data_IF_695360486099
#
_entry.id   IF_695360486099
#
_cell.length_a   1.000
_cell.length_b   1.000
_cell.length_c   1.000
_cell.angle_alpha   90.00
_cell.angle_beta   90.00
_cell.angle_gamma   90.00
#
_symmetry.space_group_name_H-M   'P 1'
#
loop_
_entity.id
_entity.type
_entity.pdbx_description
1 polymer ?
#
# COMPACT_ATOMS: atom_id res chain seq x y z
N UNK A 1 -15.69 -0.32 -8.86
CA UNK A 1 -14.31 0.14 -8.57
C UNK A 1 -13.82 -1.51 -7.64
N UNK A 2 -12.93 -1.93 -7.92
CA UNK A 2 -12.23 -2.32 -7.27
C UNK A 2 -11.62 -1.88 -5.65
N UNK A 3 -11.86 -2.80 -5.03
CA UNK A 3 -11.29 -2.55 -3.33
C UNK A 3 -10.51 -3.79 -2.84
N UNK A 4 -9.70 -3.56 -1.50
CA UNK A 4 -8.73 -4.89 -1.76
C UNK A 4 -10.08 -5.41 -0.41
N UNK A 5 -9.84 -6.79 -0.59
CA UNK A 5 -10.43 -7.52 0.45
C UNK A 5 -9.30 -8.54 1.20
N UNK A 6 -9.19 -9.09 2.62
CA UNK A 6 -8.46 -9.71 3.25
C UNK A 6 -9.41 -10.97 3.28
N UNK A 7 -9.11 -12.29 3.31
CA UNK A 7 -10.00 -13.24 3.71
C UNK A 7 -9.15 -13.99 4.56
N UNK A 8 -9.10 -15.10 5.45
CA UNK A 8 -8.75 -15.92 6.91
C UNK A 8 -9.01 -17.54 6.58
N UNK A 9 -7.62 -18.11 5.99
CA UNK A 9 -7.68 -19.34 5.28
C UNK A 9 -6.63 -20.56 6.17
N UNK A 10 -7.19 -20.67 7.20
CA UNK A 10 -6.20 -22.03 7.82
C UNK A 10 -5.42 -21.05 9.03
N UNK A 11 -6.03 -19.96 9.57
CA UNK A 11 -5.78 -19.15 10.58
C UNK A 11 -4.77 -18.62 9.58
N UNK A 12 -4.02 -18.24 8.69
CA UNK A 12 -3.54 -16.93 7.69
C UNK A 12 -4.30 -16.39 6.89
N UNK A 13 -3.87 -14.92 7.14
CA UNK A 13 -4.59 -13.90 6.14
C UNK A 13 -4.11 -13.76 4.35
N UNK A 14 -4.73 -13.29 4.27
CA UNK A 14 -4.52 -13.25 2.52
C UNK A 14 -5.54 -11.96 1.67
N UNK A 15 -4.69 -11.69 0.79
CA UNK A 15 -5.17 -10.28 -0.01
C UNK A 15 -5.69 -10.89 -1.22
N UNK A 16 -6.89 -10.30 -1.14
CA UNK A 16 -7.22 -9.82 -2.74
C UNK A 16 -7.71 -8.66 -3.19
N UNK A 17 -7.47 -8.28 -4.38
CA UNK A 17 -8.18 -7.21 -5.01
C UNK A 17 -9.65 -7.73 -5.57
N UNK A 18 -10.76 -7.47 -5.37
CA UNK A 18 -11.81 -7.78 -5.46
C UNK A 18 -12.88 -6.26 -6.43
N UNK A 19 -13.79 -6.74 -7.06
CA UNK A 19 -14.88 -6.03 -7.47
C UNK A 19 -16.32 -5.79 -7.36
N UNK A 20 -16.90 -5.43 -6.90
CA UNK A 20 -18.80 -5.36 -6.99
C UNK A 20 -19.13 -6.17 -8.15
N UNK A 21 -19.97 -6.63 -8.52
CA UNK A 21 -20.42 -7.43 -10.14
C UNK A 21 -22.16 -7.71 -9.81
N UNK A 22 -23.07 -6.71 -10.63
CA UNK A 22 -24.39 -6.90 -10.40
C UNK A 22 -25.06 -8.67 -11.14
N UNK A 23 -25.82 -9.07 -10.80
CA UNK A 23 -25.99 -10.50 -11.69
C UNK A 23 -27.49 -10.20 -11.65
N UNK A 24 -27.98 -11.09 -12.38
CA UNK A 24 -29.74 -11.74 -12.23
C UNK A 24 -30.21 -11.92 -10.51
N UNK A 25 -29.19 -12.54 -9.78
CA UNK A 25 -29.61 -13.05 -8.21
C UNK A 25 -28.99 -12.04 -7.70
N UNK A 26 -28.72 -10.97 -7.99
CA UNK A 26 -28.29 -9.69 -6.83
C UNK A 26 -26.43 -9.83 -7.14
N UNK A 27 -26.28 -8.45 -6.03
CA UNK A 27 -24.84 -8.22 -6.35
C UNK A 27 -23.94 -9.01 -5.83
N UNK A 28 -23.00 -9.51 -6.59
CA UNK A 28 -21.63 -10.57 -6.08
C UNK A 28 -20.51 -9.74 -6.35
N UNK A 29 -19.58 -10.25 -5.83
CA UNK A 29 -18.25 -10.11 -5.72
C UNK A 29 -17.47 -10.65 -6.49
N UNK A 30 -16.37 -10.67 -7.24
CA UNK A 30 -15.79 -10.84 -8.06
C UNK A 30 -14.51 -10.48 -7.69
N UNK A 31 -13.62 -11.54 -7.81
CA UNK A 31 -12.27 -11.85 -7.39
C UNK A 31 -11.06 -11.62 -8.55
N UNK A 32 -10.58 -10.15 -8.60
CA UNK A 32 -9.81 -9.94 -9.76
C UNK A 32 -8.30 -9.88 -9.59
N UNK A 33 -7.98 -10.32 -8.66
CA UNK A 33 -6.40 -10.71 -8.26
C UNK A 33 -5.95 -11.49 -6.86
N UNK A 34 -5.40 -12.05 -6.82
CA UNK A 34 -4.61 -12.61 -5.81
C UNK A 34 -3.62 -11.73 -5.23
N UNK A 35 -3.16 -11.03 -4.23
CA UNK A 35 -2.19 -9.94 -3.81
C UNK A 35 -1.17 -10.20 -3.48
N UNK A 36 -1.52 -11.69 -2.59
CA UNK A 36 -0.56 -12.37 -1.82
C UNK A 36 -0.67 -12.67 -0.05
N UNK A 37 -0.32 -13.33 0.55
CA UNK A 37 -0.32 -13.31 2.26
C UNK A 37 -0.06 -12.43 3.05
N UNK A 38 -1.00 -12.01 3.44
CA UNK A 38 -0.79 -10.73 4.68
C UNK A 38 0.24 -11.03 6.17
N UNK A 39 1.22 -9.92 6.25
CA UNK A 39 1.72 -10.09 7.22
C UNK A 39 1.99 -8.80 7.64
N UNK A 40 1.81 -8.60 9.54
CA UNK A 40 1.40 -7.76 10.41
C UNK A 40 2.65 -7.99 11.28
N UNK A 41 3.28 -6.73 11.56
CA UNK A 41 4.52 -6.19 12.66
C UNK A 41 3.90 -5.09 13.54
N UNK A 42 4.52 -5.34 14.67
CA UNK A 42 4.39 -3.96 15.83
C UNK A 42 5.19 -3.43 15.23
N UNK A 43 5.55 -1.82 14.74
CA UNK A 43 6.29 -1.24 14.19
C UNK A 43 6.48 -0.52 15.98
N UNK A 44 7.76 0.29 16.31
CA UNK A 44 8.05 1.37 17.22
C UNK A 44 9.35 2.43 16.58
N UNK A 45 8.89 3.85 16.76
CA UNK A 45 9.31 5.18 16.44
C UNK A 45 8.97 5.82 15.41
N UNK A 46 9.52 7.01 15.96
CA UNK A 46 9.55 8.35 15.10
C UNK A 46 10.85 8.59 14.25
N UNK A 47 10.78 8.72 13.29
CA UNK A 47 12.11 9.33 12.47
C UNK A 47 11.87 10.65 12.13
N UNK A 48 12.60 11.65 11.24
CA UNK A 48 12.58 12.50 10.08
C UNK A 48 12.53 11.57 9.09
N UNK A 49 11.85 12.43 8.05
CA UNK A 49 12.01 11.95 6.77
C UNK A 49 13.23 13.23 6.20
N UNK A 50 14.05 12.87 5.66
CA UNK A 50 14.97 13.58 4.69
C UNK A 50 14.05 13.54 3.25
N UNK A 51 14.46 15.35 2.49
CA UNK A 51 13.08 14.94 1.45
C UNK A 51 14.25 14.99 0.16
N UNK A 52 13.17 14.35 -0.67
CA UNK A 52 14.12 14.23 -2.38
C UNK A 52 13.06 14.85 -3.10
N UNK A 53 13.64 15.30 -3.97
CA UNK A 53 12.86 16.29 -5.03
C UNK A 53 12.00 15.38 -5.87
N UNK A 54 11.83 14.58 -6.30
CA UNK A 54 11.02 13.74 -7.34
C UNK A 54 10.08 12.86 -6.12
N UNK A 55 8.88 12.73 -6.98
CA UNK A 55 7.88 12.28 -6.28
C UNK A 55 7.75 10.44 -6.08
N UNK A 56 9.01 9.80 -6.86
CA UNK A 56 9.14 8.79 -6.76
C UNK A 56 10.41 8.28 -5.73
N UNK A 57 11.02 9.70 -5.63
CA UNK A 57 12.25 9.67 -4.52
C UNK A 57 11.26 9.46 -3.05
N UNK A 58 10.39 10.33 -3.10
CA UNK A 58 9.09 10.91 -1.86
C UNK A 58 8.96 9.69 -1.46
N UNK A 59 7.89 9.05 -2.29
CA UNK A 59 7.51 7.68 -2.28
C UNK A 59 8.35 6.37 -1.60
N UNK A 60 9.35 6.00 -2.23
CA UNK A 60 10.47 5.28 -1.54
C UNK A 60 11.16 5.60 0.01
N UNK A 61 11.01 6.85 0.20
CA UNK A 61 11.21 6.78 1.25
C UNK A 61 10.53 7.22 2.60
N UNK A 62 9.47 7.57 2.05
CA UNK A 62 7.94 7.10 3.02
C UNK A 62 8.14 5.55 2.94
N UNK A 63 8.22 5.14 1.96
CA UNK A 63 8.40 3.57 1.91
C UNK A 63 9.05 3.10 3.30
N UNK A 64 10.29 3.75 3.29
CA UNK A 64 11.71 2.99 3.92
C UNK A 64 11.49 3.74 5.25
N UNK A 65 10.77 5.00 5.80
CA UNK A 65 10.35 5.28 6.63
C UNK A 65 9.45 4.00 7.44
N UNK A 66 8.09 3.53 6.81
CA UNK A 66 7.38 2.76 7.25
C UNK A 66 7.88 0.88 7.70
N UNK A 67 8.92 0.96 6.56
CA UNK A 67 9.29 -0.36 6.99
C UNK A 67 10.82 -0.22 8.09
N UNK A 68 11.30 0.84 8.35
CA UNK A 68 12.13 1.18 9.56
C UNK A 68 11.49 0.14 10.41
N UNK A 69 10.31 1.23 11.00
CA UNK A 69 9.42 0.86 12.42
C UNK A 69 9.63 -0.71 12.66
N UNK A 70 8.96 -1.39 11.50
CA UNK A 70 8.98 -2.87 11.50
C UNK A 70 10.28 -3.70 11.25
N UNK A 71 11.45 -2.99 10.82
CA UNK A 71 12.67 -3.70 10.39
C UNK A 71 12.62 -5.40 10.99
N UNK A 72 12.57 -5.23 11.78
CA UNK A 72 12.87 -6.40 13.17
C UNK A 72 11.84 -7.98 12.51
N UNK A 73 10.35 -7.13 12.57
CA UNK A 73 9.58 -8.54 11.49
C UNK A 73 10.00 -8.79 10.66
N UNK A 74 10.23 -7.79 9.96
CA UNK A 74 10.69 -7.86 8.42
C UNK A 74 11.43 -9.26 8.30
N UNK A 75 12.89 -8.62 8.88
CA UNK A 75 14.17 -10.08 9.09
C UNK A 75 13.76 -11.28 9.56
N UNK A 76 12.92 -11.19 10.79
CA UNK A 76 11.84 -12.63 11.29
C UNK A 76 11.69 -13.56 10.07
N UNK A 77 10.85 -12.49 9.10
CA UNK A 77 9.87 -13.29 8.47
C UNK A 77 10.73 -13.42 6.69
N UNK A 78 11.48 -13.10 6.88
CA UNK A 78 12.58 -12.68 5.08
C UNK A 78 11.74 -12.48 4.43
N UNK A 79 11.38 -11.19 4.45
CA UNK A 79 10.69 -10.34 3.45
C UNK A 79 11.46 -8.94 3.29
N UNK A 80 11.50 -9.14 2.17
CA UNK A 80 12.60 -7.59 1.27
C UNK A 80 11.31 -7.03 0.52
N UNK A 81 11.83 -5.60 0.17
CA UNK A 81 11.41 -4.55 -0.48
C UNK A 81 11.73 -4.39 -1.93
N UNK A 82 11.56 -4.93 -3.04
CA UNK A 82 12.03 -4.65 -4.03
C UNK A 82 11.63 -3.32 -4.70
N UNK A 83 12.40 -2.35 -4.80
CA UNK A 83 12.45 -1.20 -5.28
C UNK A 83 12.28 -1.17 -6.37
N UNK A 84 12.24 -2.05 -8.00
CA UNK A 84 12.28 -1.85 -9.24
C UNK A 84 10.53 -2.54 -9.27
N UNK A 85 10.21 -3.58 -8.32
CA UNK A 85 8.76 -4.03 -8.66
C UNK A 85 7.59 -2.93 -8.36
N UNK A 86 8.48 -2.18 -7.03
CA UNK A 86 7.31 -1.78 -6.12
C UNK A 86 6.79 -2.68 -5.16
N UNK A 87 7.49 -3.54 -4.59
CA UNK A 87 6.66 -4.83 -3.77
C UNK A 87 7.75 -5.39 -2.87
N UNK A 88 6.88 -6.19 -2.14
CA UNK A 88 7.35 -7.34 -1.09
C UNK A 88 7.83 -8.55 -1.56
N UNK A 89 8.57 -9.51 -1.13
CA UNK A 89 8.97 -10.64 -1.94
C UNK A 89 8.97 -11.06 -0.30
N UNK A 90 8.84 -12.62 -0.37
CA UNK A 90 9.24 -13.35 0.99
C UNK A 90 9.83 -14.38 0.10
N UNK A 91 11.11 -14.52 0.36
CA UNK A 91 11.95 -15.98 0.00
C UNK A 91 12.44 -16.20 -1.55
N UNK A 92 11.99 -16.72 -1.93
CA UNK A 92 12.80 -17.20 -3.64
C UNK A 92 11.41 -16.55 -4.24
N UNK A 93 10.74 -15.51 -4.26
CA UNK A 93 10.01 -14.64 -5.14
C UNK A 93 8.31 -14.62 -4.31
N UNK A 94 8.05 -15.08 -3.51
CA UNK A 94 6.61 -15.42 -3.15
C UNK A 94 6.13 -13.98 -3.04
N UNK A 95 5.38 -12.90 -3.54
CA UNK A 95 4.94 -11.79 -3.48
C UNK A 95 3.97 -11.96 -2.22
N UNK A 96 4.23 -10.92 -1.32
CA UNK A 96 3.86 -10.62 -0.46
C UNK A 96 2.91 -9.28 0.37
N UNK A 97 2.45 -9.13 1.03
CA UNK A 97 1.14 -8.18 1.60
C UNK A 97 1.70 -7.67 3.11
N UNK A 98 2.18 -6.52 3.05
CA UNK A 98 2.31 -5.76 4.58
C UNK A 98 0.94 -5.42 4.84
N UNK A 99 0.12 -5.69 6.08
CA UNK A 99 -0.79 -5.20 7.04
C UNK A 99 -0.24 -4.02 7.47
N UNK A 100 -0.31 -2.65 7.12
CA UNK A 100 0.05 -1.94 7.77
C UNK A 100 -1.43 -0.40 7.90
N UNK A 101 -0.73 -0.28 9.86
CA UNK A 101 -1.99 1.01 10.10
C UNK A 101 -3.49 -0.06 9.74
N UNK A 102 -4.07 1.19 8.96
CA UNK A 102 -5.65 0.15 8.68
C UNK A 102 -5.58 0.03 7.06
N UNK A 103 -4.48 -0.22 6.49
CA UNK A 103 -4.50 -0.92 5.25
C UNK A 103 -3.37 -1.99 4.64
N UNK A 104 -3.18 -1.51 3.57
CA UNK A 104 -2.52 -2.83 3.06
C UNK A 104 -1.43 -2.10 1.74
N UNK A 105 0.22 -2.80 2.62
CA UNK A 105 1.11 -1.90 1.47
C UNK A 105 1.67 -2.99 0.50
N UNK A 106 1.13 -2.77 -0.73
CA UNK A 106 1.70 -4.06 -2.35
C UNK A 106 2.11 -4.05 -3.14
N UNK A 107 2.42 -4.69 -4.22
CA UNK A 107 2.67 -3.61 -5.48
C UNK A 107 1.53 -2.91 -6.23
N UNK A 108 0.27 -3.21 -5.87
CA UNK A 108 -1.13 -2.91 -6.51
C UNK A 108 -1.28 -1.55 -5.51
N UNK A 109 -1.09 -1.28 -4.37
CA UNK A 109 -1.85 0.04 -3.79
C UNK A 109 -0.64 1.00 -3.86
N UNK A 110 0.86 0.31 -3.80
CA UNK A 110 1.63 1.50 -4.33
C UNK A 110 2.33 1.51 -5.59
N UNK A 111 1.40 0.72 -6.79
CA UNK A 111 1.49 1.31 -8.15
C UNK A 111 0.63 2.88 -8.31
N UNK A 112 -0.66 2.64 -7.27
CA UNK A 112 -2.08 3.55 -7.63
C UNK A 112 -1.13 4.43 -7.14
N UNK A 113 -0.28 5.01 -6.01
CA UNK A 113 -0.20 5.98 -5.57
C UNK A 113 1.31 6.70 -6.60
N UNK A 114 2.21 5.81 -7.14
CA UNK A 114 3.07 6.69 -7.99
C UNK A 114 2.42 6.59 -9.30
N UNK A 115 1.38 5.98 -9.81
CA UNK A 115 0.55 6.12 -11.17
C UNK A 115 -0.32 7.44 -11.31
N UNK A 116 -0.64 7.79 -9.58
CA UNK A 116 -1.71 9.05 -9.73
C UNK A 116 -1.53 9.88 -10.89
N UNK A 117 -2.54 10.46 -11.31
CA UNK A 117 -2.56 12.24 -12.04
C UNK A 117 -3.50 12.85 -11.84
N UNK A 118 -3.28 14.39 -11.68
CA UNK A 118 -3.63 15.01 -11.48
C UNK A 118 -4.79 15.36 -12.89
N UNK A 119 -6.75 15.04 -12.43
CA UNK A 119 -7.35 15.53 -13.17
C UNK A 119 -7.56 16.71 -13.94
N UNK A 120 -7.50 17.92 -12.52
CA UNK A 120 -7.34 19.30 -12.71
C UNK A 120 -8.41 19.63 -11.87
N UNK A 121 -8.45 19.30 -11.12
CA UNK A 121 -10.03 18.99 -10.43
C UNK A 121 -9.06 19.03 -8.31
N UNK A 122 -8.65 19.87 -7.78
CA UNK A 122 -8.24 19.83 -6.66
C UNK A 122 -8.91 19.15 -5.50
N UNK A 123 -9.90 19.34 -5.28
CA UNK A 123 -11.03 18.26 -4.11
C UNK A 123 -11.37 17.41 -4.61
N UNK A 124 -11.27 16.34 -6.02
CA UNK A 124 -10.99 15.38 -6.44
C UNK A 124 -10.15 14.86 -5.96
N UNK A 125 -8.86 15.12 -6.92
CA UNK A 125 -7.68 14.50 -6.78
C UNK A 125 -6.97 14.15 -5.07
N UNK A 126 -7.52 15.60 -4.30
CA UNK A 126 -7.13 15.16 -3.31
C UNK A 126 -7.58 13.75 -2.50
N UNK A 127 -8.89 14.12 -2.69
CA UNK A 127 -9.64 12.84 -2.01
C UNK A 127 -9.03 11.54 -2.37
N UNK A 128 -9.06 11.68 -3.78
CA UNK A 128 -8.72 10.24 -4.20
C UNK A 128 -7.51 9.85 -4.11
N UNK A 129 -6.27 10.74 -4.24
CA UNK A 129 -4.90 10.59 -3.70
C UNK A 129 -4.65 10.05 -2.31
N UNK A 130 -5.22 10.51 -0.94
CA UNK A 130 -5.22 10.56 0.43
C UNK A 130 -6.23 8.93 0.58
N UNK A 131 -7.05 8.89 -0.30
CA UNK A 131 -7.80 7.02 0.08
C UNK A 131 -6.42 6.49 -0.39
N UNK A 132 -5.59 7.04 -1.73
CA UNK A 132 -4.74 5.64 -2.32
C UNK A 132 -3.51 5.26 -1.09
N UNK A 133 -3.30 6.75 -0.42
CA UNK A 133 -2.34 6.65 0.98
C UNK A 133 -2.77 5.51 2.42
N UNK A 134 -3.85 5.92 2.14
CA UNK A 134 -4.96 4.98 3.89
C UNK A 134 -4.79 3.75 3.16
N UNK A 135 -4.79 3.14 1.72
CA UNK A 135 -5.19 1.69 1.43
C UNK A 135 -3.65 1.62 1.31
N UNK A 136 -2.87 2.12 0.59
CA UNK A 136 -1.70 1.08 0.43
C UNK A 136 -0.92 1.04 2.79
N UNK A 137 -1.59 1.67 3.53
CA UNK A 137 -1.00 1.27 4.92
C UNK A 137 -0.26 2.51 5.58
N UNK A 138 0.21 3.97 4.87
CA UNK A 138 0.50 5.09 5.77
C UNK A 138 -0.39 5.80 5.98
N UNK A 139 0.53 6.08 7.33
CA UNK A 139 0.16 7.41 8.21
C UNK A 139 0.64 8.66 7.78
N UNK A 140 0.46 9.30 7.11
CA UNK A 140 1.16 10.69 6.39
C UNK A 140 0.21 12.03 7.03
N UNK A 141 1.11 12.69 7.46
CA UNK A 141 1.22 14.09 8.04
C UNK A 141 0.35 14.93 7.09
N UNK A 142 0.05 16.09 7.34
CA UNK A 142 -0.66 16.63 6.18
C UNK A 142 0.50 17.57 5.53
N UNK A 143 1.31 17.75 6.25
CA UNK A 143 2.47 18.20 5.58
C UNK A 143 2.95 17.56 5.10
N UNK A 144 3.53 16.21 4.72
CA UNK A 144 4.20 15.01 4.42
C UNK A 144 3.08 14.90 2.94
N UNK A 145 1.71 15.20 3.36
CA UNK A 145 0.71 14.76 2.10
C UNK A 145 0.53 15.61 1.06
N UNK A 146 0.38 17.43 1.59
CA UNK A 146 0.64 18.64 0.70
C UNK A 146 2.02 18.08 0.02
N UNK A 147 2.94 18.10 0.65
CA UNK A 147 4.25 18.02 -0.24
C UNK A 147 4.73 16.87 -1.40
N UNK A 148 3.85 15.82 -1.06
CA UNK A 148 3.79 15.12 -1.92
C UNK A 148 2.65 15.31 -3.21
N UNK A 149 1.88 15.84 -2.99
CA UNK A 149 0.62 16.72 -3.70
C UNK A 149 0.98 17.70 -4.47
N UNK A 150 1.70 18.52 -4.15
CA UNK A 150 2.29 19.44 -5.00
C UNK A 150 3.93 19.12 -6.01
N UNK A 151 4.35 17.62 -5.72
CA UNK A 151 5.40 17.10 -6.49
C UNK A 151 4.78 16.12 -8.12
N UNK A 152 3.05 15.91 -7.97
CA UNK A 152 2.65 15.38 -8.47
C UNK A 152 2.41 16.17 -9.92
#
# INVERSE_FOLDING_TARGET
MAFLRVKKIKGKEYAYLVENSWTAKGPRQEVKKYLGRVHRFKGKGSYLLDYKDDSRGFLIELINFELNKIKAGLKKEKIEFDNKRLGFVRGKKKSCVLGLNQGFMCDYTLRRILNFKKSGDIEVDSVKLAKFFIEAGFAVSQEYFIGYFERL
#
